data_IF_430252760214
#
_entry.id   IF_430252760214
#
_cell.length_a   1.000
_cell.length_b   1.000
_cell.length_c   1.000
_cell.angle_alpha   90.00
_cell.angle_beta   90.00
_cell.angle_gamma   90.00
#
_symmetry.space_group_name_H-M   'P 1'
#
loop_
_entity.id
_entity.type
_entity.pdbx_description
1 polymer ?
#
# COMPACT_ATOMS: atom_id res chain seq x y z
N UNK A 1 9.72 6.33 -25.10
CA UNK A 1 8.59 5.07 -24.73
C UNK A 1 8.18 5.31 -23.42
N UNK A 2 9.60 5.10 -22.22
CA UNK A 2 9.90 5.16 -21.05
C UNK A 2 8.88 6.28 -19.91
N UNK A 3 8.92 7.39 -20.74
CA UNK A 3 8.02 8.59 -19.94
C UNK A 3 6.56 8.07 -20.00
N UNK A 4 6.12 7.80 -21.18
CA UNK A 4 4.69 7.38 -20.88
C UNK A 4 4.26 6.46 -19.93
N UNK A 5 4.42 5.43 -20.11
CA UNK A 5 4.69 4.10 -18.74
C UNK A 5 4.52 4.71 -17.65
N UNK A 6 5.60 5.43 -17.05
CA UNK A 6 5.47 6.34 -15.78
C UNK A 6 4.52 7.19 -15.73
N UNK A 7 3.84 8.08 -16.79
CA UNK A 7 3.23 8.52 -16.07
C UNK A 7 1.49 8.27 -16.19
N UNK A 8 1.25 6.79 -16.88
CA UNK A 8 0.07 5.67 -17.13
C UNK A 8 0.23 5.02 -15.52
N UNK A 9 1.45 4.90 -14.51
CA UNK A 9 1.46 3.86 -13.82
C UNK A 9 1.12 4.86 -12.54
N UNK A 10 1.51 6.60 -12.58
CA UNK A 10 0.87 7.20 -11.48
C UNK A 10 -0.46 7.23 -11.27
N UNK A 11 -1.18 8.24 -12.70
CA UNK A 11 -2.52 7.79 -12.86
C UNK A 11 -3.40 6.79 -12.25
N UNK A 12 -2.63 5.42 -12.91
CA UNK A 12 -3.28 4.35 -12.27
C UNK A 12 -3.44 4.14 -10.77
N UNK A 13 -2.26 3.96 -9.60
CA UNK A 13 -2.15 4.30 -8.45
C UNK A 13 -3.10 5.67 -8.12
N UNK A 14 -2.91 6.69 -8.63
CA UNK A 14 -4.17 7.66 -7.89
C UNK A 14 -5.20 7.29 -8.01
N UNK A 15 -5.36 6.76 -9.53
CA UNK A 15 -7.05 6.44 -9.89
C UNK A 15 -7.65 5.11 -8.74
N UNK A 16 -6.92 4.09 -8.58
CA UNK A 16 -7.50 3.29 -7.77
C UNK A 16 -7.29 3.50 -5.81
N UNK A 17 -6.48 3.79 -5.45
CA UNK A 17 -6.04 4.01 -4.28
C UNK A 17 -7.09 5.31 -3.56
N UNK A 18 -7.36 6.51 -4.65
CA UNK A 18 -8.28 7.00 -4.13
C UNK A 18 -10.00 6.74 -4.34
N UNK A 19 -10.56 5.94 -5.21
CA UNK A 19 -11.41 5.25 -4.79
C UNK A 19 -11.64 4.36 -3.57
N UNK A 20 -10.69 3.36 -3.13
CA UNK A 20 -10.33 2.89 -1.83
C UNK A 20 -10.41 3.41 -0.76
N UNK A 21 -9.91 5.02 -0.75
CA UNK A 21 -9.85 5.53 0.56
C UNK A 21 -10.74 5.67 0.43
N UNK A 22 -11.84 6.82 -0.29
CA UNK A 22 -13.28 7.01 -0.43
C UNK A 22 -13.96 5.64 0.37
N UNK A 23 -14.52 5.37 -0.52
CA UNK A 23 -14.80 4.08 0.36
C UNK A 23 -14.73 3.45 2.06
N UNK A 24 -13.93 3.18 2.31
CA UNK A 24 -12.95 3.31 3.07
C UNK A 24 -13.31 4.15 4.32
N UNK A 25 -13.31 5.44 3.84
CA UNK A 25 -13.83 6.68 4.71
C UNK A 25 -15.14 6.72 5.08
N UNK A 26 -16.15 6.00 4.40
CA UNK A 26 -17.40 6.22 4.88
C UNK A 26 -17.86 5.11 5.83
N UNK A 27 -16.89 4.17 5.84
CA UNK A 27 -16.72 3.49 7.12
C UNK A 27 -16.30 3.62 8.68
N UNK A 28 -16.67 3.96 9.52
CA UNK A 28 -16.44 4.50 10.65
C UNK A 28 -14.84 3.64 11.32
N UNK A 29 -15.56 2.07 11.48
CA UNK A 29 -14.34 1.21 11.77
C UNK A 29 -13.14 0.82 10.85
N UNK A 30 -12.95 1.63 9.53
CA UNK A 30 -11.54 1.28 8.86
C UNK A 30 -10.84 2.43 8.44
N UNK A 31 -10.69 4.07 9.18
CA UNK A 31 -10.20 4.93 9.38
C UNK A 31 -9.21 5.10 9.32
N UNK A 32 -8.27 3.86 10.48
CA UNK A 32 -6.80 3.40 10.16
C UNK A 32 -6.46 2.87 8.97
N UNK A 33 -7.30 1.76 8.48
CA UNK A 33 -6.89 1.51 7.07
C UNK A 33 -6.65 2.76 6.10
N UNK A 34 -8.15 3.29 5.96
CA UNK A 34 -8.26 5.02 4.65
C UNK A 34 -7.08 5.55 5.20
N UNK A 35 -6.19 6.16 6.32
CA UNK A 35 -5.33 6.63 6.19
C UNK A 35 -4.14 5.90 6.04
N UNK A 36 -3.78 4.59 6.26
CA UNK A 36 -2.40 4.17 6.30
C UNK A 36 -2.78 3.80 4.37
N UNK A 37 -3.83 3.89 3.90
CA UNK A 37 -3.78 3.44 2.06
C UNK A 37 -3.40 4.99 1.76
N UNK A 38 -3.61 5.61 2.52
CA UNK A 38 -3.54 7.44 2.34
C UNK A 38 -1.99 8.12 1.99
N UNK A 39 -1.60 7.08 3.10
CA UNK A 39 0.44 7.49 3.58
C UNK A 39 0.82 6.42 2.73
N UNK A 40 0.64 5.56 1.84
CA UNK A 40 1.23 4.44 0.76
C UNK A 40 1.11 5.45 -0.09
N UNK A 41 -0.03 6.28 -0.65
CA UNK A 41 -0.27 6.87 -1.81
C UNK A 41 0.71 7.98 -1.60
N UNK A 42 1.14 8.86 -0.70
CA UNK A 42 1.72 9.86 -0.63
C UNK A 42 3.25 9.53 -0.93
N UNK A 43 3.62 8.39 -0.43
CA UNK A 43 4.76 7.73 0.25
C UNK A 43 5.03 7.43 -1.38
N UNK A 44 4.56 6.52 -2.56
CA UNK A 44 4.47 6.15 -4.05
C UNK A 44 4.62 7.52 -4.84
N UNK A 45 4.18 8.33 -4.16
CA UNK A 45 4.18 10.14 -4.97
C UNK A 45 5.58 10.17 -4.75
N UNK A 46 5.82 10.65 -3.87
CA UNK A 46 7.40 11.48 -3.48
C UNK A 46 8.22 10.58 -4.08
N UNK A 47 8.68 9.27 -3.99
CA UNK A 47 9.35 8.42 -4.25
C UNK A 47 9.56 8.14 -6.18
N UNK A 48 8.29 9.01 -6.69
CA UNK A 48 7.98 7.85 -7.94
C UNK A 48 9.08 8.12 -9.03
N UNK A 49 10.15 9.21 -8.81
CA UNK A 49 10.88 9.23 -9.72
C UNK A 49 12.39 8.31 -9.67
N UNK A 50 12.11 7.69 -8.28
CA UNK A 50 13.25 7.02 -7.74
C UNK A 50 12.65 5.31 -8.10
N UNK A 51 11.54 5.25 -7.79
CA UNK A 51 11.24 3.65 -8.55
C UNK A 51 10.84 3.97 -9.83
N UNK A 52 10.45 4.57 -10.56
CA UNK A 52 10.62 4.47 -12.20
C UNK A 52 12.13 4.90 -12.78
N UNK A 53 13.14 5.01 -12.14
CA UNK A 53 14.39 5.24 -13.25
C UNK A 53 15.05 3.78 -12.54
N UNK A 54 14.70 2.79 -11.48
CA UNK A 54 15.15 1.56 -10.94
C UNK A 54 14.31 0.42 -11.49
N UNK A 55 14.45 -0.54 -12.74
CA UNK A 55 13.76 -1.32 -12.52
C UNK A 55 13.42 -2.04 -11.87
N UNK A 56 14.10 -2.61 -11.14
CA UNK A 56 14.61 -3.72 -9.88
C UNK A 56 12.73 -2.77 -9.00
N UNK A 57 13.11 -1.79 -8.42
CA UNK A 57 12.24 -1.19 -7.25
C UNK A 57 10.35 -0.62 -7.88
N UNK A 58 10.84 -0.79 -9.58
CA UNK A 58 9.35 -0.91 -10.45
C UNK A 58 9.11 -2.34 -10.33
N UNK A 59 9.63 -3.29 -10.57
CA UNK A 59 8.88 -4.22 -10.76
C UNK A 59 8.54 -4.69 -9.38
N UNK A 60 9.30 -4.84 -8.04
CA UNK A 60 8.73 -4.75 -6.69
C UNK A 60 7.40 -3.96 -6.26
N UNK A 61 7.85 -2.95 -6.87
CA UNK A 61 6.50 -2.05 -6.03
C UNK A 61 4.88 -2.41 -7.12
N UNK A 62 5.24 -3.05 -8.11
CA UNK A 62 4.19 -3.68 -8.75
C UNK A 62 3.85 -4.78 -8.17
N UNK A 63 4.72 -5.79 -7.64
CA UNK A 63 4.41 -7.27 -7.34
C UNK A 63 3.51 -6.85 -5.78
N UNK A 64 3.73 -5.72 -4.89
CA UNK A 64 3.39 -5.08 -3.59
C UNK A 64 1.86 -4.66 -3.93
N UNK A 65 1.87 -4.31 -5.00
CA UNK A 65 0.82 -3.38 -5.01
C UNK A 65 -0.38 -4.42 -5.46
N UNK A 66 0.23 -5.40 -6.37
CA UNK A 66 -0.35 -6.81 -6.76
C UNK A 66 -0.96 -7.46 -5.31
N UNK A 67 -0.50 -7.44 -4.40
CA UNK A 67 -0.68 -8.74 -3.47
C UNK A 67 -1.50 -7.51 -2.17
N UNK A 68 -1.22 -6.26 -2.38
CA UNK A 68 -1.91 -5.44 -1.96
C UNK A 68 -3.78 -5.23 -2.58
N UNK A 69 -3.96 -5.42 -3.64
CA UNK A 69 -4.73 -5.56 -4.64
C UNK A 69 -5.93 -6.68 -4.24
N UNK A 70 -4.93 -7.75 -3.69
CA UNK A 70 -5.63 -9.05 -3.35
C UNK A 70 -5.91 -9.01 -2.12
N UNK A 71 -5.13 -8.68 -1.06
CA UNK A 71 -5.64 -8.20 0.45
C UNK A 71 -6.79 -7.97 0.22
N UNK A 72 -7.15 -6.63 -0.05
CA UNK A 72 -8.28 -5.46 -0.39
C UNK A 72 -9.52 -6.37 -0.58
N UNK A 73 -9.06 -7.07 -1.42
CA UNK A 73 -10.53 -7.99 -2.41
C UNK A 73 -11.04 -9.14 -1.29
N UNK A 74 -10.21 -9.91 -0.68
CA UNK A 74 -10.02 -10.80 0.17
C UNK A 74 -10.88 -10.28 1.46
N UNK A 75 -10.29 -8.91 1.73
CA UNK A 75 -10.66 -8.30 3.37
C UNK A 75 -12.48 -7.67 2.72
N UNK A 76 -12.53 -6.96 1.26
CA UNK A 76 -13.85 -7.01 1.17
C UNK A 76 -14.98 -7.98 0.83
N UNK A 77 -14.58 -9.43 0.67
CA UNK A 77 -15.05 -10.67 0.74
C UNK A 77 -15.54 -11.18 1.67
N UNK A 78 -14.51 -11.36 3.25
CA UNK A 78 -14.72 -11.71 4.37
C UNK A 78 -15.59 -10.89 5.30
N UNK A 79 -15.69 -9.59 4.86
CA UNK A 79 -16.24 -8.66 5.88
C UNK A 79 -17.51 -7.99 5.69
N UNK A 80 -17.56 -8.12 4.11
CA UNK A 80 -18.98 -7.79 3.80
C UNK A 80 -20.24 -8.97 3.01
N UNK A 81 -19.61 -9.67 2.74
CA UNK A 81 -20.44 -10.82 1.66
C UNK A 81 -20.05 -12.24 2.52
N UNK A 82 -19.28 -12.47 3.00
CA UNK A 82 -19.32 -14.10 3.51
C UNK A 82 -19.44 -13.50 4.87
N UNK A 83 -18.88 -12.45 6.21
CA UNK A 83 -19.10 -12.48 7.16
C UNK A 83 -18.68 -13.05 8.25
N UNK A 84 -17.68 -13.82 7.92
CA UNK A 84 -16.93 -15.61 8.41
C UNK A 84 -15.85 -14.75 9.30
N UNK A 85 -15.53 -13.90 9.51
CA UNK A 85 -13.84 -13.23 9.98
C UNK A 85 -14.40 -12.36 11.25
N UNK A 86 -13.59 -13.31 12.18
CA UNK A 86 -14.21 -12.80 13.42
C UNK A 86 -13.27 -11.64 14.26
N UNK A 87 -12.04 -11.18 13.51
CA UNK A 87 -11.09 -9.76 13.26
C UNK A 87 -11.20 -9.13 12.48
N UNK A 88 -11.88 -7.81 12.23
CA UNK A 88 -12.63 -7.30 10.94
C UNK A 88 -11.12 -6.16 10.85
N UNK A 89 -10.35 -6.00 11.33
CA UNK A 89 -9.08 -5.27 11.44
C UNK A 89 -7.76 -6.32 11.33
N UNK A 90 -8.19 -7.34 10.75
CA UNK A 90 -6.51 -8.35 10.24
C UNK A 90 -5.99 -7.64 9.19
N UNK A 91 -7.07 -7.23 8.35
CA UNK A 91 -5.87 -6.17 7.13
C UNK A 91 -4.86 -5.44 7.66
N UNK A 92 -5.11 -4.63 9.09
CA UNK A 92 -4.82 -3.82 9.59
C UNK A 92 -3.14 -4.22 9.65
N UNK A 93 -2.57 -5.38 10.21
CA UNK A 93 -1.72 -6.29 10.48
C UNK A 93 -1.32 -6.39 9.22
N UNK A 94 -1.86 -7.04 8.27
CA UNK A 94 -0.65 -7.34 6.85
C UNK A 94 -0.67 -6.49 6.03
N UNK A 95 -1.24 -5.29 5.65
CA UNK A 95 -0.94 -4.02 5.55
C UNK A 95 0.11 -3.17 5.63
N UNK A 96 0.57 -3.12 6.90
CA UNK A 96 1.54 -3.10 7.73
C UNK A 96 2.20 -3.33 7.27
N UNK A 97 2.78 -4.73 7.62
CA UNK A 97 3.89 -5.54 6.89
C UNK A 97 4.04 -5.43 5.47
N UNK A 98 3.18 -5.07 4.48
CA UNK A 98 3.27 -4.74 3.16
C UNK A 98 4.24 -3.21 2.83
N UNK A 99 3.44 -2.35 3.83
CA UNK A 99 4.23 -0.80 3.77
C UNK A 99 6.25 -1.20 5.01
N UNK A 100 6.15 -1.77 5.69
CA UNK A 100 7.64 -1.86 6.07
C UNK A 100 8.44 -2.85 4.89
N UNK A 101 8.11 -3.56 4.22
CA UNK A 101 9.00 -4.18 2.84
C UNK A 101 8.91 -2.97 2.24
N UNK A 102 7.87 -2.63 1.69
CA UNK A 102 8.10 -0.92 0.66
C UNK A 102 8.82 -0.32 0.79
N UNK A 103 9.50 0.19 1.86
CA UNK A 103 10.22 1.18 2.87
C UNK A 103 11.64 0.85 2.73
N UNK A 104 11.84 -0.44 3.11
CA UNK A 104 13.14 -1.29 3.61
C UNK A 104 13.59 -1.23 1.43
N UNK A 105 13.31 -1.80 0.74
CA UNK A 105 13.33 -1.80 -0.75
C UNK A 105 13.25 -0.56 -1.04
N UNK A 106 12.79 0.38 -0.41
CA UNK A 106 13.00 2.39 -1.45
C UNK A 106 14.19 3.01 -0.76
N UNK A 107 14.39 2.36 0.61
CA UNK A 107 14.83 3.60 1.34
C UNK A 107 16.56 3.43 1.10
N UNK A 108 16.59 1.98 0.63
CA UNK A 108 18.05 1.19 0.98
C UNK A 108 18.47 1.28 2.69
N UNK A 109 17.66 0.95 3.20
CA UNK A 109 18.08 0.75 4.79
C UNK A 109 17.97 -0.80 5.07
N UNK A 110 19.26 -1.50 5.29
CA UNK A 110 18.69 -2.88 5.70
C UNK A 110 17.99 -2.73 7.05
N UNK A 111 17.03 -3.46 6.30
CA UNK A 111 15.88 -3.82 7.89
C UNK A 111 16.43 -5.03 8.69
N UNK A 112 17.20 -3.79 9.54
CA UNK A 112 17.57 -4.67 11.10
C UNK A 112 16.76 -4.65 11.67
N UNK A 113 16.19 -6.43 12.32
CA UNK A 113 14.94 -6.76 12.91
C UNK A 113 14.91 -6.16 14.55
N UNK A 114 15.95 -5.31 14.93
CA UNK A 114 16.33 -4.52 15.97
C UNK A 114 16.00 -2.94 15.72
N UNK A 115 15.65 -2.52 15.04
CA UNK A 115 15.38 -0.55 14.96
C UNK A 115 13.36 -0.40 15.19
N UNK A 116 13.63 -0.37 16.33
CA UNK A 116 12.35 -0.20 17.17
C UNK A 116 11.95 1.47 16.89
N UNK A 117 13.01 1.95 15.94
CA UNK A 117 12.68 3.47 15.65
C UNK A 117 12.20 3.37 14.48
N UNK A 118 11.78 2.45 13.39
CA UNK A 118 11.18 2.64 12.67
C UNK A 118 9.51 2.91 12.33
N UNK A 119 9.24 3.88 13.73
CA UNK A 119 8.16 4.79 13.87
C UNK A 119 8.23 5.85 13.34
N UNK A 120 8.66 6.08 12.13
CA UNK A 120 8.65 7.63 11.35
C UNK A 120 7.34 7.17 10.07
N UNK A 121 7.04 6.31 10.13
CA UNK A 121 5.61 6.63 9.32
C UNK A 121 4.02 5.89 9.51
N UNK A 122 3.74 6.11 11.01
CA UNK A 122 2.28 4.97 11.08
C UNK A 122 2.17 6.33 12.20
#
# INVERSE_FOLDING_TARGET
MELGAKVQFIGFVDAVLNIYVRVINNLFEFTALAYALTSLGVFIKDNAKSISEDSSKTKTMIMLLEHLGEDLTSWREHIFILQDTADIHYLDSSFFSSCMQIEGIIGNKEVSADDEDCMEFF
#
